data_IF_176514511215
#
_entry.id   IF_176514511215
#
_cell.length_a   1.000
_cell.length_b   1.000
_cell.length_c   1.000
_cell.angle_alpha   90.00
_cell.angle_beta   90.00
_cell.angle_gamma   90.00
#
_symmetry.space_group_name_H-M   'P 1'
#
loop_
_entity.id
_entity.type
_entity.pdbx_description
1 polymer ?
#
# COMPACT_ATOMS: atom_id res chain seq x y z
N UNK A 1 -12.55 -2.53 40.03
CA UNK A 1 -11.21 -2.54 39.05
C UNK A 1 -11.78 -2.11 37.70
N UNK A 2 -11.30 -0.67 37.54
CA UNK A 2 -11.67 -0.30 36.63
C UNK A 2 -10.73 -0.81 35.23
N UNK A 3 -11.09 -0.59 34.01
CA UNK A 3 -10.32 -0.92 33.04
C UNK A 3 -9.81 0.62 31.90
N UNK A 4 -8.71 0.92 31.83
CA UNK A 4 -8.81 1.80 31.01
C UNK A 4 -9.26 2.00 29.58
N UNK A 5 -10.49 2.76 29.11
CA UNK A 5 -10.97 2.94 27.79
C UNK A 5 -9.30 3.52 26.79
N UNK A 6 -9.13 2.46 25.74
CA UNK A 6 -8.37 3.53 24.71
C UNK A 6 -8.86 4.42 24.01
N UNK A 7 -8.01 5.77 23.75
CA UNK A 7 -8.77 6.55 22.96
C UNK A 7 -9.03 6.70 21.69
N UNK A 8 -9.83 6.64 21.06
CA UNK A 8 -10.30 6.44 19.76
C UNK A 8 -9.94 7.86 18.81
N UNK A 9 -8.45 7.61 17.76
CA UNK A 9 -8.11 8.80 17.15
C UNK A 9 -8.74 8.69 15.74
N UNK A 10 -9.86 9.50 15.63
CA UNK A 10 -10.54 10.04 14.34
C UNK A 10 -9.63 10.54 13.84
N UNK A 11 -8.94 10.04 12.38
CA UNK A 11 -8.29 10.32 11.27
C UNK A 11 -9.06 10.32 10.38
N UNK A 12 -10.05 11.11 9.73
CA UNK A 12 -10.60 10.44 8.48
C UNK A 12 -10.90 12.00 7.67
N UNK A 13 -10.39 11.93 6.83
CA UNK A 13 -10.60 12.69 5.51
C UNK A 13 -11.62 14.32 5.61
N UNK A 14 -10.98 15.40 5.32
CA UNK A 14 -11.66 16.34 4.90
C UNK A 14 -11.11 17.16 3.71
N UNK A 15 -11.68 16.36 2.56
CA UNK A 15 -11.27 17.91 1.53
C UNK A 15 -12.55 17.28 0.68
N UNK A 16 -12.86 18.72 0.16
CA UNK A 16 -13.72 19.23 -0.92
C UNK A 16 -14.86 19.27 -1.24
N UNK A 17 -16.02 20.23 -1.33
CA UNK A 17 -17.10 19.74 -2.38
C UNK A 17 -17.52 22.12 -2.29
N UNK A 18 -18.12 22.31 -3.33
CA UNK A 18 -18.65 23.96 -3.72
C UNK A 18 -18.29 24.45 -4.40
N UNK A 19 -18.58 25.44 -5.40
CA UNK A 19 -20.23 25.43 -6.19
C UNK A 19 -20.55 26.06 -7.44
N UNK A 20 -21.26 25.40 -7.54
CA UNK A 20 -21.85 26.74 -8.85
C UNK A 20 -23.41 27.34 -8.00
N UNK A 21 -23.45 28.63 -8.53
CA UNK A 21 -22.83 29.93 -9.47
C UNK A 21 -23.94 31.20 -9.16
N UNK A 22 -23.57 32.24 -9.69
CA UNK A 22 -24.50 33.17 -9.73
C UNK A 22 -24.20 34.78 -10.06
N UNK A 23 -23.92 35.12 -10.86
CA UNK A 23 -23.62 36.81 -10.74
C UNK A 23 -24.50 37.93 -10.56
N UNK A 24 -24.01 39.05 -10.30
CA UNK A 24 -24.38 40.09 -11.08
C UNK A 24 -23.26 41.13 -11.31
N UNK A 25 -23.28 41.71 -11.90
CA UNK A 25 -22.39 42.52 -13.13
C UNK A 25 -20.88 43.74 -12.60
N UNK A 26 -20.06 44.09 -12.95
CA UNK A 26 -19.53 45.35 -13.33
C UNK A 26 -18.90 45.79 -11.83
N UNK A 27 -18.07 45.74 -11.24
CA UNK A 27 -16.75 46.75 -10.77
C UNK A 27 -14.88 46.58 -11.04
N UNK A 28 -14.80 47.37 -12.41
CA UNK A 28 -12.92 47.21 -12.56
C UNK A 28 -12.50 48.25 -11.43
N UNK A 29 -11.62 47.24 -10.63
CA UNK A 29 -10.60 47.63 -10.42
C UNK A 29 -8.99 46.85 -10.50
N UNK A 30 -8.48 47.36 -11.07
CA UNK A 30 -6.77 46.61 -11.43
C UNK A 30 -6.04 47.54 -10.32
N UNK A 31 -5.36 46.40 -9.89
CA UNK A 31 -3.45 46.93 -8.95
C UNK A 31 -3.51 45.38 -8.61
N UNK A 32 -1.83 45.60 -8.23
CA UNK A 32 -0.71 44.67 -8.68
C UNK A 32 -0.88 43.50 -7.43
N UNK A 33 -0.90 42.24 -7.58
CA UNK A 33 -0.84 41.12 -6.60
C UNK A 33 0.45 40.99 -5.64
N UNK A 34 0.40 42.09 -4.87
CA UNK A 34 1.37 42.22 -3.29
C UNK A 34 0.07 41.55 -2.22
N UNK A 35 0.33 41.07 -0.92
CA UNK A 35 -0.79 40.96 -0.17
C UNK A 35 -1.75 42.37 -0.52
N UNK A 36 -3.00 41.96 -0.44
CA UNK A 36 -3.93 42.57 -0.39
C UNK A 36 -4.09 43.70 0.85
N UNK A 37 -4.51 45.02 0.72
CA UNK A 37 -4.28 45.86 1.97
C UNK A 37 -4.91 45.33 2.87
N UNK A 38 -5.08 44.72 3.74
CA UNK A 38 -5.87 43.94 4.83
C UNK A 38 -5.71 42.32 4.89
N UNK A 39 -5.15 41.59 4.14
CA UNK A 39 -4.46 40.29 4.37
C UNK A 39 -2.99 40.23 5.12
N UNK A 40 -3.25 39.44 6.15
CA UNK A 40 -1.91 39.45 7.25
C UNK A 40 -1.44 38.21 6.82
N UNK A 41 -0.15 37.73 6.99
CA UNK A 41 0.56 36.49 7.15
C UNK A 41 0.17 36.08 8.07
N UNK A 42 -0.11 34.71 8.31
CA UNK A 42 -0.62 34.18 9.39
C UNK A 42 0.78 32.95 9.81
N UNK A 43 1.45 32.64 8.34
CA UNK A 43 3.04 31.89 8.54
C UNK A 43 3.69 32.04 7.62
N UNK A 44 4.88 31.84 8.08
CA UNK A 44 5.75 32.01 7.41
C UNK A 44 6.85 30.69 6.83
N UNK A 45 6.71 29.87 5.81
CA UNK A 45 7.29 28.72 5.75
C UNK A 45 8.53 28.54 5.00
N UNK A 46 9.81 28.52 5.11
CA UNK A 46 11.31 28.85 4.23
C UNK A 46 10.57 29.84 3.41
N UNK A 47 10.37 29.91 2.28
CA UNK A 47 10.31 31.37 1.48
C UNK A 47 8.52 31.00 0.83
N UNK A 48 7.74 30.42 0.93
CA UNK A 48 6.37 30.43 0.79
C UNK A 48 5.57 30.92 2.37
N UNK A 49 4.73 31.62 1.99
CA UNK A 49 3.55 32.30 2.96
C UNK A 49 2.75 31.62 3.06
N UNK A 50 2.05 31.48 4.17
CA UNK A 50 0.06 31.41 4.20
C UNK A 50 -0.46 32.49 4.73
N UNK A 51 -1.55 32.84 3.96
CA UNK A 51 -2.20 33.96 4.56
C UNK A 51 -3.42 33.89 5.27
N UNK A 52 -4.03 35.13 6.02
CA UNK A 52 -5.38 34.92 7.04
C UNK A 52 -6.19 34.44 5.61
N UNK A 53 -6.73 34.70 4.43
CA UNK A 53 -7.35 34.82 3.47
C UNK A 53 -7.67 33.19 2.57
N UNK A 54 -6.07 32.58 2.60
CA UNK A 54 -6.11 31.55 2.50
C UNK A 54 -7.07 30.49 3.73
N UNK A 55 -6.11 30.94 4.42
CA UNK A 55 -7.21 29.83 5.97
C UNK A 55 -8.53 30.00 5.73
N UNK A 56 -9.33 31.46 5.99
CA UNK A 56 -10.12 31.30 5.72
C UNK A 56 -11.03 30.87 4.62
N UNK A 57 -10.39 30.79 3.54
CA UNK A 57 -11.05 30.38 1.93
C UNK A 57 -11.03 28.55 2.34
N UNK A 58 -10.30 28.05 2.58
CA UNK A 58 -10.14 26.76 3.17
C UNK A 58 -11.12 26.06 4.48
N UNK A 59 -11.17 27.28 5.36
CA UNK A 59 -12.18 26.96 7.04
C UNK A 59 -13.75 26.99 5.79
N UNK A 60 -14.20 28.16 4.91
CA UNK A 60 -15.13 28.08 4.45
C UNK A 60 -15.40 27.24 3.70
N UNK A 61 -14.98 26.37 2.68
CA UNK A 61 -14.88 25.06 2.19
C UNK A 61 -15.18 24.10 2.61
N UNK A 62 -14.43 24.02 4.00
CA UNK A 62 -14.83 22.86 5.17
C UNK A 62 -16.34 22.63 5.85
N UNK A 63 -16.72 23.70 5.66
CA UNK A 63 -18.11 24.01 6.69
C UNK A 63 -19.01 23.74 5.63
N UNK A 64 -18.48 23.87 4.57
CA UNK A 64 -19.68 23.65 3.53
C UNK A 64 -19.99 22.60 3.11
N UNK A 65 -18.52 22.06 2.97
CA UNK A 65 -18.70 20.40 2.92
C UNK A 65 -19.72 19.03 4.27
N UNK A 66 -18.94 19.95 5.16
CA UNK A 66 -19.57 19.23 6.26
C UNK A 66 -21.12 19.30 6.17
N UNK A 67 -21.84 20.56 6.18
CA UNK A 67 -22.75 20.84 5.72
C UNK A 67 -23.79 20.07 4.68
N UNK A 68 -22.76 19.72 3.55
CA UNK A 68 -23.58 18.95 2.82
C UNK A 68 -23.45 17.47 3.46
N UNK A 69 -22.32 17.01 4.03
CA UNK A 69 -22.36 15.36 4.46
C UNK A 69 -22.73 15.10 5.74
N UNK A 70 -23.66 16.22 6.40
CA UNK A 70 -24.21 16.04 7.42
C UNK A 70 -23.22 16.13 8.96
N UNK A 71 -22.06 16.27 8.96
CA UNK A 71 -20.66 15.63 9.26
C UNK A 71 -20.77 16.86 10.44
N UNK A 72 -20.18 16.58 11.45
CA UNK A 72 -19.61 17.41 12.88
C UNK A 72 -18.55 17.81 12.82
N UNK A 73 -18.30 19.22 12.96
CA UNK A 73 -17.29 20.06 12.74
C UNK A 73 -17.14 20.16 14.01
N UNK A 74 -15.21 19.83 14.60
CA UNK A 74 -14.49 20.69 15.59
C UNK A 74 -14.71 22.40 15.93
N UNK A 75 -14.87 22.70 17.31
CA UNK A 75 -15.14 24.34 17.47
C UNK A 75 -14.09 24.68 16.09
N UNK A 76 -14.57 26.42 16.13
CA UNK A 76 -14.01 27.14 15.39
C UNK A 76 -12.36 27.59 15.59
N UNK A 77 -11.89 27.47 16.70
CA UNK A 77 -10.52 27.71 16.89
C UNK A 77 -9.77 26.29 16.83
N UNK A 78 -10.39 25.50 16.69
CA UNK A 78 -9.50 24.25 16.51
C UNK A 78 -9.76 23.82 14.79
N UNK A 79 -10.56 24.13 14.55
CA UNK A 79 -11.16 24.05 12.94
C UNK A 79 -9.85 24.93 12.36
N UNK A 80 -9.72 26.49 13.15
CA UNK A 80 -8.57 27.32 12.36
C UNK A 80 -7.19 26.99 12.39
N UNK A 81 -6.84 26.26 13.62
CA UNK A 81 -6.01 25.82 13.93
C UNK A 81 -5.92 24.48 13.15
N UNK A 82 -6.26 23.58 13.03
CA UNK A 82 -5.92 22.29 11.88
C UNK A 82 -6.03 22.58 10.39
N UNK A 83 -6.60 23.84 10.02
CA UNK A 83 -6.56 24.04 8.77
C UNK A 83 -4.74 25.01 8.14
N UNK A 84 -4.78 26.11 9.25
CA UNK A 84 -3.42 26.27 9.51
C UNK A 84 -2.38 25.63 9.35
N UNK A 85 -2.25 24.68 10.22
CA UNK A 85 -1.49 23.44 10.40
C UNK A 85 -1.03 22.62 9.13
N UNK A 86 -1.95 22.37 8.36
CA UNK A 86 -2.17 21.86 7.34
C UNK A 86 -1.57 22.50 5.78
N UNK A 87 -2.18 23.59 6.09
CA UNK A 87 -1.22 24.78 5.24
C UNK A 87 -0.05 24.89 5.10
N UNK A 88 0.78 25.08 6.04
CA UNK A 88 1.88 25.09 6.79
C UNK A 88 2.73 23.62 5.96
N UNK A 89 2.19 22.32 6.32
CA UNK A 89 2.45 21.13 6.01
C UNK A 89 2.60 21.40 4.24
N UNK A 90 1.30 21.64 3.47
CA UNK A 90 1.36 21.73 1.58
C UNK A 90 2.36 22.75 1.78
N UNK A 91 2.98 23.45 1.89
CA UNK A 91 3.97 24.32 1.76
C UNK A 91 5.62 24.05 1.89
N UNK A 92 5.54 23.05 3.41
CA UNK A 92 6.72 22.44 3.41
C UNK A 92 6.78 21.04 2.23
N UNK A 93 5.48 20.70 1.91
CA UNK A 93 5.65 19.73 1.23
C UNK A 93 6.20 20.51 -0.73
N UNK A 94 5.79 21.58 -1.03
CA UNK A 94 5.53 21.99 -2.57
C UNK A 94 7.37 22.35 -2.07
N UNK A 95 7.78 22.95 -1.27
CA UNK A 95 9.49 23.56 -1.23
C UNK A 95 10.20 22.18 -0.82
N UNK A 96 9.98 21.32 -0.01
CA UNK A 96 10.68 20.23 -0.51
C UNK A 96 10.82 19.13 -2.19
N UNK A 97 9.36 19.25 -2.70
CA UNK A 97 9.22 18.45 -4.28
C UNK A 97 10.62 19.70 -5.48
N UNK A 98 10.01 20.98 -4.98
CA UNK A 98 11.29 22.21 -6.06
C UNK A 98 13.09 21.59 -5.71
N UNK A 99 12.98 21.20 -4.24
CA UNK A 99 14.00 21.39 -3.80
C UNK A 99 14.73 20.19 -4.26
N UNK A 100 14.00 19.34 -4.11
CA UNK A 100 14.21 17.71 -4.66
C UNK A 100 14.55 17.50 -6.48
N UNK A 101 14.17 18.84 -7.04
CA UNK A 101 14.53 18.61 -8.45
C UNK A 101 13.57 17.83 -9.46
N UNK A 102 12.18 17.41 -8.54
CA UNK A 102 11.39 16.65 -9.70
C UNK A 102 10.93 17.12 -10.81
N UNK A 103 10.88 16.60 -12.05
CA UNK A 103 10.92 17.42 -13.60
C UNK A 103 9.56 16.69 -13.58
N UNK A 104 8.67 17.98 -14.11
CA UNK A 104 7.15 17.40 -14.30
C UNK A 104 7.15 17.52 -15.61
N UNK A 105 6.75 16.97 -16.90
CA UNK A 105 6.80 17.35 -18.25
C UNK A 105 5.38 18.23 -18.89
N UNK A 106 5.92 19.13 -19.59
CA UNK A 106 5.34 20.65 -19.86
C UNK A 106 3.41 19.76 -20.70
N UNK A 107 4.03 18.36 -21.05
CA UNK A 107 2.66 17.92 -21.95
C UNK A 107 2.03 16.70 -20.88
N UNK A 108 2.25 16.80 -19.69
CA UNK A 108 1.80 16.59 -18.49
C UNK A 108 0.61 17.62 -17.70
N UNK A 109 1.25 19.10 -17.76
CA UNK A 109 1.05 20.08 -17.38
C UNK A 109 -0.55 20.42 -18.15
N UNK A 110 -0.25 20.53 -19.37
CA UNK A 110 -1.04 20.55 -20.66
C UNK A 110 -2.63 20.23 -20.59
N UNK A 111 -1.92 19.05 -20.72
CA UNK A 111 -3.43 17.75 -20.57
C UNK A 111 -4.40 17.94 -18.81
N UNK A 112 -3.51 18.68 -17.83
CA UNK A 112 -3.77 19.14 -16.37
C UNK A 112 -4.93 20.31 -16.46
N UNK A 113 -4.43 21.19 -17.69
CA UNK A 113 -5.18 22.15 -17.98
C UNK A 113 -6.23 22.15 -18.43
N UNK A 114 -5.58 21.19 -19.66
CA UNK A 114 -6.94 20.97 -21.10
C UNK A 114 -8.79 20.31 -19.88
N UNK A 115 -7.74 19.63 -18.83
CA UNK A 115 -8.76 18.81 -18.25
C UNK A 115 -9.83 19.51 -17.32
N UNK A 116 -9.13 20.42 -16.59
CA UNK A 116 -9.80 21.53 -16.23
C UNK A 116 -10.43 22.37 -16.97
N UNK A 117 -10.08 22.91 -18.10
CA UNK A 117 -11.34 22.93 -19.04
C UNK A 117 -12.31 22.12 -19.33
N UNK A 118 -12.16 21.29 -19.57
CA UNK A 118 -13.23 20.76 -20.19
C UNK A 118 -14.17 20.14 -19.03
N UNK A 119 -13.81 19.98 -17.48
CA UNK A 119 -14.39 20.03 -16.76
C UNK A 119 -15.37 20.71 -16.65
N UNK A 120 -14.93 22.77 -16.75
CA UNK A 120 -16.00 23.36 -16.17
C UNK A 120 -17.10 24.12 -17.49
N UNK A 121 -16.69 23.15 -18.56
CA UNK A 121 -17.83 23.13 -19.67
C UNK A 121 -17.08 24.21 -20.99
N UNK A 122 -15.83 24.62 -20.38
CA UNK A 122 -15.31 25.58 -21.38
C UNK A 122 -13.75 25.51 -22.00
N UNK A 123 -13.85 26.43 -23.25
CA UNK A 123 -12.69 26.64 -23.76
C UNK A 123 -11.25 26.82 -23.21
N UNK A 124 -9.86 26.54 -23.59
CA UNK A 124 -9.11 27.36 -22.94
C UNK A 124 -8.73 28.54 -22.77
N UNK A 125 -9.40 28.64 -23.98
CA UNK A 125 -9.66 30.57 -24.25
C UNK A 125 -10.61 31.23 -23.04
N UNK A 126 -11.71 30.39 -22.97
CA UNK A 126 -12.17 30.96 -21.68
C UNK A 126 -11.82 30.92 -20.21
N UNK A 127 -11.39 29.73 -20.35
CA UNK A 127 -10.50 28.99 -18.64
C UNK A 127 -9.53 30.47 -18.42
N UNK A 128 -8.72 30.62 -19.61
CA UNK A 128 -7.74 31.62 -19.43
C UNK A 128 -8.60 32.88 -18.88
N UNK A 129 -9.40 33.38 -19.86
CA UNK A 129 -9.85 34.88 -19.60
C UNK A 129 -10.56 34.78 -18.18
N UNK A 130 -11.31 33.60 -17.65
CA UNK A 130 -11.71 33.37 -16.35
C UNK A 130 -10.78 33.85 -15.38
N UNK A 131 -9.54 32.71 -15.51
CA UNK A 131 -8.57 33.42 -14.54
C UNK A 131 -8.30 34.24 -13.94
N UNK A 132 -8.24 35.27 -15.31
CA UNK A 132 -8.08 36.31 -15.34
C UNK A 132 -9.15 37.85 -15.14
N UNK A 133 -10.05 37.14 -14.88
CA UNK A 133 -11.15 37.44 -13.98
C UNK A 133 -11.27 37.58 -12.61
N UNK A 134 -11.05 36.51 -12.32
CA UNK A 134 -10.67 36.00 -10.94
C UNK A 134 -9.35 36.30 -10.22
N UNK A 135 -8.35 37.20 -11.38
CA UNK A 135 -6.79 37.46 -10.43
C UNK A 135 -5.78 36.82 -10.74
N UNK A 136 -6.21 35.15 -11.16
CA UNK A 136 -5.08 34.50 -11.47
C UNK A 136 -4.68 34.68 -12.67
N UNK A 137 -3.11 34.87 -12.79
CA UNK A 137 -2.46 34.79 -13.86
C UNK A 137 -2.35 32.81 -14.31
N UNK A 138 -2.26 33.06 -15.80
CA UNK A 138 -2.37 31.70 -16.27
C UNK A 138 -0.83 31.16 -16.37
N UNK A 139 0.39 31.99 -16.49
CA UNK A 139 1.08 31.19 -16.12
C UNK A 139 1.36 30.62 -14.43
N UNK A 140 1.31 31.37 -13.00
CA UNK A 140 0.82 30.94 -12.19
C UNK A 140 -0.12 29.81 -11.81
N UNK A 141 -1.19 29.86 -12.81
CA UNK A 141 -1.78 28.49 -12.86
C UNK A 141 -1.23 27.23 -13.26
N UNK A 142 -0.35 27.49 -14.13
CA UNK A 142 0.06 26.47 -14.58
C UNK A 142 1.50 25.95 -13.50
N UNK A 143 2.29 26.91 -13.26
CA UNK A 143 3.01 26.64 -11.73
C UNK A 143 2.39 25.72 -10.71
N UNK A 144 1.46 26.25 -10.51
CA UNK A 144 0.42 25.63 -9.51
C UNK A 144 0.09 24.11 -9.70
N UNK A 145 0.02 24.01 -10.64
CA UNK A 145 -0.17 22.02 -11.12
C UNK A 145 1.12 21.78 -11.03
N UNK A 146 2.40 21.97 -11.75
CA UNK A 146 3.48 21.84 -11.49
C UNK A 146 3.68 21.12 -10.36
N UNK A 147 3.44 22.42 -9.31
CA UNK A 147 3.89 22.09 -7.93
C UNK A 147 2.79 20.79 -7.13
N UNK A 148 1.78 20.86 -7.32
CA UNK A 148 1.38 19.70 -7.41
C UNK A 148 1.63 18.34 -7.75
N UNK A 149 1.93 18.07 -8.90
CA UNK A 149 2.26 16.93 -9.39
C UNK A 149 3.70 16.34 -9.02
N UNK A 150 4.16 17.57 -8.55
CA UNK A 150 5.88 17.09 -8.01
C UNK A 150 5.96 16.56 -6.28
N UNK A 151 4.57 17.42 -5.53
CA UNK A 151 4.59 17.08 -4.22
C UNK A 151 3.78 15.42 -4.69
N UNK A 152 3.10 14.80 -5.31
CA UNK A 152 2.31 13.46 -5.19
C UNK A 152 3.51 12.69 -5.84
N UNK A 153 4.49 12.98 -6.93
CA UNK A 153 5.29 12.36 -7.09
C UNK A 153 6.80 12.22 -5.73
N UNK A 154 7.56 13.18 -5.26
CA UNK A 154 7.91 13.20 -4.29
C UNK A 154 7.15 11.74 -3.26
N UNK A 155 6.45 12.21 -2.81
CA UNK A 155 5.31 11.58 -1.41
C UNK A 155 5.61 9.99 -1.61
N UNK A 156 5.39 9.57 -3.12
CA UNK A 156 5.26 8.11 -3.36
C UNK A 156 7.11 7.48 -3.77
N UNK A 157 7.84 8.60 -4.16
CA UNK A 157 9.19 7.86 -3.92
C UNK A 157 9.82 8.08 -2.61
N UNK A 158 9.67 8.81 -1.88
CA UNK A 158 10.20 9.13 -0.34
C UNK A 158 9.60 8.49 0.30
N UNK A 159 8.34 8.44 0.55
CA UNK A 159 7.31 7.68 1.30
C UNK A 159 7.66 6.15 1.26
N UNK A 160 7.56 5.85 0.36
CA UNK A 160 7.88 3.86 -0.49
C UNK A 160 9.09 3.66 0.31
N UNK A 161 9.97 4.40 -0.26
CA UNK A 161 11.66 3.66 -0.45
C UNK A 161 12.02 3.91 1.73
N UNK A 162 11.37 4.91 2.70
CA UNK A 162 11.37 4.21 3.46
C UNK A 162 10.61 2.76 4.41
N UNK A 163 9.83 2.74 3.46
CA UNK A 163 9.26 1.18 4.06
C UNK A 163 9.88 0.24 3.75
N UNK A 164 10.60 -0.79 4.58
CA UNK A 164 11.44 -1.43 4.47
C UNK A 164 11.09 -2.39 5.27
N UNK A 165 9.86 -3.64 4.71
CA UNK A 165 9.69 -4.41 5.44
C UNK A 165 10.67 -5.83 5.52
N UNK A 166 10.76 -5.94 7.09
CA UNK A 166 11.72 -7.00 7.31
C UNK A 166 11.73 -8.75 6.68
N UNK A 167 12.56 -9.59 6.70
CA UNK A 167 12.16 -10.77 6.35
C UNK A 167 11.69 -11.15 6.88
N UNK A 168 11.41 -11.01 8.60
CA UNK A 168 10.51 -11.76 9.52
C UNK A 168 9.29 -11.40 9.73
N UNK A 169 9.33 -9.95 9.39
CA UNK A 169 7.60 -9.84 9.25
C UNK A 169 6.87 -10.43 7.66
N UNK A 170 7.73 -10.13 6.96
CA UNK A 170 7.21 -10.97 5.18
C UNK A 170 6.91 -12.23 5.84
N UNK A 171 7.87 -13.53 6.58
CA UNK A 171 7.71 -14.75 6.97
C UNK A 171 6.39 -15.11 7.92
N UNK A 172 6.40 -13.79 9.38
CA UNK A 172 5.08 -13.88 9.90
C UNK A 172 3.66 -13.50 9.14
N UNK A 173 3.40 -12.65 8.02
CA UNK A 173 2.46 -12.63 7.07
C UNK A 173 2.34 -13.86 6.22
N UNK A 174 3.21 -14.58 5.95
CA UNK A 174 3.15 -15.75 5.32
C UNK A 174 2.35 -16.91 5.98
N UNK A 175 2.88 -17.06 6.94
CA UNK A 175 2.58 -17.89 7.62
C UNK A 175 1.39 -17.63 8.29
N UNK A 176 0.88 -16.77 8.93
CA UNK A 176 -0.59 -16.50 8.87
C UNK A 176 -1.51 -16.55 7.79
N UNK A 177 -0.97 -16.13 6.81
CA UNK A 177 -1.76 -16.93 5.48
C UNK A 177 -2.13 -18.07 5.22
N UNK A 178 -1.07 -18.85 5.00
CA UNK A 178 -0.99 -20.16 5.34
C UNK A 178 -2.43 -20.68 6.08
N UNK A 179 -1.86 -20.62 7.41
CA UNK A 179 -2.91 -21.37 8.07
C UNK A 179 -4.48 -20.16 8.35
N UNK A 180 -4.61 -19.32 7.83
CA UNK A 180 -5.92 -18.73 6.96
C UNK A 180 -6.69 -19.95 5.81
N UNK A 181 -5.63 -20.04 5.48
CA UNK A 181 -6.07 -21.22 3.96
C UNK A 181 -6.08 -23.14 4.27
N UNK A 182 -5.93 -22.94 5.57
CA UNK A 182 -5.49 -24.24 5.79
C UNK A 182 -4.23 -24.96 5.26
N UNK A 183 -3.30 -24.27 4.65
CA UNK A 183 -2.06 -24.77 3.65
C UNK A 183 -1.46 -25.49 4.66
N UNK A 184 -0.84 -26.46 4.87
CA UNK A 184 -0.13 -27.53 5.34
C UNK A 184 0.85 -27.32 4.78
N UNK A 185 2.27 -26.98 5.50
CA UNK A 185 3.70 -27.66 4.99
C UNK A 185 4.14 -29.22 5.11
N UNK A 186 4.62 -29.37 4.07
CA UNK A 186 4.62 -30.94 3.94
C UNK A 186 6.07 -30.89 4.02
N UNK A 187 6.17 -32.40 4.60
CA UNK A 187 8.14 -32.21 5.13
C UNK A 187 7.87 -33.48 4.31
N UNK A 188 9.59 -33.84 3.35
CA UNK A 188 9.76 -35.16 3.36
C UNK A 188 11.16 -35.25 4.53
N UNK A 189 11.09 -36.18 5.24
CA UNK A 189 12.04 -36.56 6.38
C UNK A 189 12.71 -37.72 6.11
N UNK A 190 14.02 -38.02 6.87
CA UNK A 190 14.58 -39.41 6.98
C UNK A 190 15.04 -39.02 8.57
N UNK A 191 14.88 -40.40 8.97
CA UNK A 191 15.41 -40.77 10.46
C UNK A 191 16.30 -42.19 10.91
N UNK A 192 16.48 -41.63 11.80
CA UNK A 192 17.73 -43.01 12.09
C UNK A 192 17.28 -42.79 13.73
N UNK A 193 16.47 -44.23 14.09
CA UNK A 193 16.14 -44.65 15.41
C UNK A 193 16.66 -45.55 15.77
N UNK A 194 17.26 -45.28 16.95
CA UNK A 194 17.86 -46.44 18.07
C UNK A 194 16.83 -46.60 18.85
N UNK A 195 16.29 -47.44 19.12
CA UNK A 195 14.77 -47.85 20.04
C UNK A 195 15.69 -47.92 21.89
N UNK A 196 14.81 -47.56 22.40
CA UNK A 196 15.07 -47.53 24.18
C UNK A 196 13.79 -48.60 24.41
N UNK A 197 14.22 -49.85 25.27
CA UNK A 197 13.06 -50.68 25.42
C UNK A 197 12.29 -49.92 26.73
N UNK A 198 10.99 -50.05 26.62
CA UNK A 198 10.52 -49.61 28.35
C UNK A 198 10.84 -50.55 29.46
N UNK A 199 10.95 -49.64 30.01
CA UNK A 199 11.64 -50.22 31.57
C UNK A 199 13.11 -50.25 31.72
N UNK A 200 13.77 -49.58 30.33
CA UNK A 200 15.31 -49.90 30.22
C UNK A 200 16.41 -49.26 31.33
N UNK A 201 17.17 -50.62 32.01
CA UNK A 201 18.26 -49.38 32.69
C UNK A 201 19.28 -48.60 32.38
N UNK A 202 19.85 -47.75 33.12
CA UNK A 202 20.13 -46.34 32.97
C UNK A 202 21.56 -46.71 31.71
N UNK A 203 22.16 -48.11 32.21
CA UNK A 203 22.99 -48.46 31.06
C UNK A 203 23.00 -49.04 29.88
N UNK A 204 21.61 -49.04 29.33
CA UNK A 204 20.90 -49.66 28.80
C UNK A 204 20.51 -48.30 28.05
N UNK A 205 19.94 -47.45 28.72
CA UNK A 205 19.45 -45.92 28.02
C UNK A 205 20.90 -45.67 27.41
N UNK A 206 22.03 -44.91 28.20
CA UNK A 206 23.54 -44.58 28.13
C UNK A 206 24.12 -44.99 26.70
N UNK A 207 23.68 -46.98 26.89
CA UNK A 207 24.45 -47.60 25.65
C UNK A 207 23.70 -46.81 24.27
N UNK A 208 22.08 -46.72 24.22
CA UNK A 208 21.63 -46.87 23.15
C UNK A 208 22.15 -45.45 22.54
N UNK A 209 22.16 -44.42 23.84
CA UNK A 209 22.15 -42.59 23.90
C UNK A 209 23.64 -42.59 22.88
N UNK A 210 24.32 -43.23 23.53
CA UNK A 210 25.77 -43.46 22.53
C UNK A 210 25.72 -43.96 21.10
N UNK A 211 25.26 -44.94 20.96
CA UNK A 211 24.73 -45.23 19.72
C UNK A 211 24.28 -44.56 18.55
N UNK A 212 23.21 -43.56 19.18
CA UNK A 212 22.68 -42.91 18.50
C UNK A 212 23.29 -41.37 18.21
N UNK A 213 24.48 -40.86 19.25
CA UNK A 213 25.00 -40.06 19.05
C UNK A 213 26.21 -40.28 18.26
N UNK A 214 26.91 -41.28 18.30
CA UNK A 214 27.94 -42.26 17.09
C UNK A 214 27.24 -41.69 15.32
N UNK A 215 25.84 -41.96 15.72
CA UNK A 215 25.34 -42.07 14.44
C UNK A 215 25.09 -40.37 13.54
N UNK A 216 25.02 -39.42 14.32
CA UNK A 216 24.63 -38.41 14.37
C UNK A 216 26.09 -37.63 14.13
N UNK A 217 27.16 -38.10 14.74
CA UNK A 217 28.19 -37.86 14.51
C UNK A 217 29.03 -38.18 12.82
N UNK A 218 28.38 -39.23 12.21
CA UNK A 218 29.03 -39.78 10.75
C UNK A 218 28.38 -38.89 10.35
N UNK A 219 26.68 -39.07 10.30
CA UNK A 219 26.06 -38.06 9.24
C UNK A 219 26.68 -36.20 8.97
N UNK A 220 26.97 -36.00 10.38
CA UNK A 220 27.53 -34.56 10.49
C UNK A 220 29.22 -34.50 9.61
N UNK A 221 29.63 -35.72 9.55
CA UNK A 221 30.93 -35.58 8.94
C UNK A 221 30.84 -36.00 7.45
N UNK A 222 29.44 -35.62 7.36
CA UNK A 222 29.37 -35.83 5.55
C UNK A 222 28.51 -37.26 5.28
N UNK A 223 29.00 -38.39 5.89
CA UNK A 223 28.50 -39.90 5.76
C UNK A 223 27.31 -39.74 4.82
N UNK A 224 26.79 -40.57 4.00
CA UNK A 224 25.39 -40.57 3.61
C UNK A 224 24.44 -41.44 4.35
N UNK A 225 23.64 -40.24 4.59
CA UNK A 225 22.40 -40.39 5.87
C UNK A 225 22.00 -42.01 5.67
N UNK A 226 21.39 -41.94 4.33
CA UNK A 226 21.00 -43.61 3.85
C UNK A 226 21.88 -44.73 3.91
N UNK A 227 23.23 -44.70 4.15
CA UNK A 227 24.17 -45.65 4.47
C UNK A 227 23.75 -46.18 6.03
N UNK A 228 23.94 -44.50 7.04
CA UNK A 228 24.04 -44.51 8.32
C UNK A 228 22.91 -45.40 8.74
N UNK A 229 21.68 -44.62 8.10
CA UNK A 229 20.31 -45.27 8.34
C UNK A 229 20.04 -46.66 8.38
N UNK A 230 20.69 -47.51 7.39
CA UNK A 230 20.70 -49.03 6.86
C UNK A 230 21.37 -49.66 8.04
N UNK A 231 22.76 -49.36 8.49
CA UNK A 231 23.52 -50.23 9.13
C UNK A 231 23.01 -49.68 11.08
N UNK A 232 22.42 -48.68 11.28
CA UNK A 232 22.30 -48.38 12.82
C UNK A 232 20.55 -48.00 12.85
N UNK A 233 20.06 -47.88 12.24
CA UNK A 233 18.28 -47.52 12.52
C UNK A 233 17.31 -48.95 12.65
N UNK A 234 16.73 -48.96 13.68
CA UNK A 234 16.13 -50.11 14.11
C UNK A 234 14.76 -49.84 13.47
N UNK A 235 14.19 -48.76 12.85
CA UNK A 235 12.92 -48.48 12.26
C UNK A 235 12.90 -49.24 10.82
N UNK A 236 11.17 -49.36 10.64
CA UNK A 236 11.17 -50.10 9.05
C UNK A 236 11.40 -49.10 7.76
N UNK A 237 11.75 -48.00 8.09
CA UNK A 237 12.48 -47.23 6.96
C UNK A 237 13.70 -47.31 6.69
N UNK A 238 14.73 -48.14 7.45
CA UNK A 238 16.19 -48.41 7.09
C UNK A 238 16.59 -48.75 5.97
N UNK A 239 15.85 -49.48 5.21
CA UNK A 239 16.01 -50.01 3.66
C UNK A 239 16.04 -49.20 2.85
N UNK A 240 15.33 -48.19 3.35
CA UNK A 240 14.85 -46.68 2.22
C UNK A 240 15.55 -45.66 2.34
N UNK A 241 16.51 -45.54 3.23
CA UNK A 241 17.67 -44.41 3.79
C UNK A 241 17.17 -44.26 4.88
N UNK A 242 16.24 -44.63 5.68
CA UNK A 242 15.62 -43.88 6.55
C UNK A 242 13.75 -42.83 6.12
N UNK A 243 13.80 -42.95 4.70
CA UNK A 243 12.80 -41.68 4.57
C UNK A 243 11.42 -42.15 4.77
N UNK A 244 10.84 -41.32 5.73
CA UNK A 244 9.12 -41.57 5.89
C UNK A 244 7.96 -41.08 4.81
N UNK A 245 8.95 -40.07 3.23
CA UNK A 245 7.96 -39.45 2.59
C UNK A 245 7.42 -38.76 2.93
N UNK A 246 7.07 -37.93 2.11
CA UNK A 246 6.19 -36.61 1.65
C UNK A 246 5.07 -36.58 2.54
N UNK A 247 5.15 -35.54 3.85
CA UNK A 247 3.28 -35.87 4.80
C UNK A 247 3.32 -34.48 5.42
N UNK A 248 2.45 -33.52 5.33
CA UNK A 248 1.44 -32.66 6.20
C UNK A 248 2.59 -33.01 7.56
N UNK A 249 2.78 -31.36 7.65
CA UNK A 249 2.95 -31.32 8.94
C UNK A 249 2.46 -31.83 10.38
N UNK A 250 1.10 -31.80 10.11
CA UNK A 250 0.19 -32.60 10.76
C UNK A 250 -0.19 -33.49 11.29
N UNK A 251 0.49 -34.51 10.41
CA UNK A 251 0.60 -35.83 10.43
C UNK A 251 1.73 -36.31 10.84
N UNK A 252 3.22 -35.22 10.85
CA UNK A 252 4.18 -35.90 12.10
C UNK A 252 4.12 -35.43 13.06
N UNK A 253 5.24 -35.98 14.00
CA UNK A 253 5.04 -35.61 15.39
C UNK A 253 5.85 -34.32 15.70
N UNK A 254 5.28 -33.37 16.80
CA UNK A 254 5.52 -32.14 16.81
C UNK A 254 7.01 -31.67 17.21
N UNK A 255 7.75 -33.01 17.61
CA UNK A 255 9.26 -33.16 17.93
C UNK A 255 9.78 -33.13 16.87
N UNK A 256 9.44 -33.64 15.57
CA UNK A 256 9.91 -34.03 14.55
C UNK A 256 9.90 -32.62 13.98
N UNK A 257 8.63 -31.94 13.59
CA UNK A 257 8.37 -30.89 13.04
C UNK A 257 8.90 -29.34 13.55
N UNK A 258 9.15 -29.36 14.75
CA UNK A 258 9.83 -28.45 15.69
C UNK A 258 11.87 -28.23 15.08
N UNK A 259 11.73 -29.83 15.10
CA UNK A 259 13.65 -30.48 14.76
C UNK A 259 14.04 -29.61 13.32
N UNK A 260 12.97 -29.91 12.26
CA UNK A 260 13.32 -29.93 10.87
C UNK A 260 12.90 -28.52 10.43
N UNK A 261 11.98 -27.74 10.92
CA UNK A 261 11.35 -26.40 10.31
C UNK A 261 12.86 -25.32 10.40
N UNK A 262 13.77 -25.01 10.84
CA UNK A 262 14.24 -24.22 10.70
C UNK A 262 15.51 -24.99 9.41
N UNK A 263 15.59 -26.44 9.14
CA UNK A 263 16.73 -26.73 8.45
C UNK A 263 16.30 -26.51 7.15
N UNK A 264 17.40 -26.47 6.14
CA UNK A 264 17.10 -26.35 4.43
C UNK A 264 17.26 -27.62 3.95
N UNK A 265 16.93 -28.17 2.89
CA UNK A 265 16.71 -29.22 2.15
C UNK A 265 17.68 -29.99 2.29
N UNK A 266 18.46 -31.24 2.61
CA UNK A 266 19.65 -31.61 2.83
C UNK A 266 20.36 -31.72 3.89
N UNK A 267 19.84 -31.10 4.78
CA UNK A 267 20.25 -30.74 6.52
C UNK A 267 20.13 -31.77 7.75
N UNK A 268 20.79 -32.07 8.47
CA UNK A 268 20.82 -32.73 9.13
C UNK A 268 20.09 -32.02 10.84
N UNK A 269 19.28 -32.83 11.17
CA UNK A 269 19.09 -31.87 12.84
C UNK A 269 20.33 -31.62 13.34
N UNK A 270 20.99 -30.62 14.27
CA UNK A 270 21.95 -30.47 15.11
C UNK A 270 21.92 -31.12 16.19
N UNK A 271 20.53 -31.38 16.74
CA UNK A 271 20.75 -32.21 17.97
C UNK A 271 19.42 -33.47 17.81
N UNK A 272 20.37 -34.75 18.58
CA UNK A 272 19.63 -35.46 18.94
C UNK A 272 18.20 -35.63 19.98
N UNK A 273 17.40 -36.35 19.25
CA UNK A 273 15.81 -35.78 19.61
C UNK A 273 15.63 -37.35 20.69
N UNK A 274 14.72 -37.01 21.89
CA UNK A 274 14.75 -37.98 22.67
C UNK A 274 12.72 -38.02 22.45
N UNK A 275 12.54 -39.48 22.26
CA UNK A 275 11.16 -39.76 22.45
C UNK A 275 10.82 -40.74 23.22
N UNK A 276 9.48 -41.71 23.64
CA UNK A 276 8.87 -43.09 24.33
C UNK A 276 9.84 -44.02 23.29
N UNK A 277 9.41 -44.13 22.03
CA UNK A 277 10.27 -45.05 21.12
C UNK A 277 11.82 -45.66 21.17
N UNK A 278 12.70 -43.79 21.33
CA UNK A 278 14.18 -44.50 21.52
C UNK A 278 14.51 -42.71 21.44
N UNK A 279 16.06 -42.69 20.72
CA UNK A 279 16.88 -41.77 20.16
C UNK A 279 16.27 -41.29 18.70
N UNK A 280 16.06 -40.56 18.28
CA UNK A 280 16.10 -39.80 16.87
C UNK A 280 17.27 -39.18 16.14
N UNK A 281 17.79 -39.18 14.85
CA UNK A 281 18.28 -38.58 13.96
C UNK A 281 17.77 -38.17 12.99
N UNK A 282 17.35 -37.20 12.64
CA UNK A 282 16.17 -36.31 11.48
C UNK A 282 17.27 -35.65 10.61
N UNK A 283 17.22 -35.84 9.09
CA UNK A 283 17.12 -34.99 8.32
C UNK A 283 16.19 -34.56 7.12
N UNK A 284 16.11 -33.05 6.93
CA UNK A 284 15.26 -32.81 5.86
C UNK A 284 15.73 -33.38 4.73
N UNK A 285 14.83 -34.50 4.01
CA UNK A 285 14.96 -34.46 2.58
C UNK A 285 14.45 -33.43 1.77
N UNK A 286 13.32 -32.87 1.90
CA UNK A 286 12.75 -31.91 1.30
C UNK A 286 11.54 -31.07 1.68
N UNK A 287 11.12 -29.90 1.52
CA UNK A 287 10.27 -29.63 2.22
C UNK A 287 9.31 -28.81 1.23
N UNK A 288 7.95 -28.78 0.78
CA UNK A 288 7.25 -28.49 0.18
C UNK A 288 6.09 -27.47 1.21
N UNK A 289 5.60 -26.06 0.35
CA UNK A 289 4.37 -25.49 1.17
C UNK A 289 3.51 -26.37 0.54
N UNK A 290 2.30 -26.59 1.47
CA UNK A 290 1.36 -27.46 1.11
C UNK A 290 0.10 -27.00 0.68
N UNK A 291 -0.10 -27.25 -1.09
CA UNK A 291 -0.97 -26.86 -1.65
C UNK A 291 -0.18 -24.88 -2.38
N UNK A 292 0.24 -24.96 -3.48
CA UNK A 292 0.73 -23.61 -4.15
C UNK A 292 -0.25 -22.60 -3.75
N UNK A 293 0.17 -21.10 -3.40
CA UNK A 293 -0.50 -20.26 -2.52
C UNK A 293 -1.04 -19.77 -4.20
N UNK A 294 -2.35 -20.03 -4.21
CA UNK A 294 -2.98 -19.60 -5.36
C UNK A 294 -3.56 -18.22 -4.90
N UNK A 295 -3.00 -17.56 -6.39
CA UNK A 295 -3.92 -15.95 -5.89
C UNK A 295 -4.80 -15.60 -7.17
N UNK A 296 -5.58 -14.40 -6.54
CA UNK A 296 -6.81 -14.02 -8.06
C UNK A 296 -6.14 -13.02 -8.76
N UNK A 297 -5.15 -13.09 -9.70
CA UNK A 297 -4.82 -11.75 -10.44
C UNK A 297 -5.75 -11.02 -10.99
N UNK A 298 -6.23 -9.70 -11.10
CA UNK A 298 -6.92 -8.94 -11.68
C UNK A 298 -6.26 -8.41 -12.79
N UNK A 299 -6.50 -8.39 -14.14
CA UNK A 299 -6.65 -7.37 -15.34
C UNK A 299 -7.56 -6.13 -15.11
N UNK A 300 -7.28 -4.99 -15.35
CA UNK A 300 -7.70 -3.97 -15.10
C UNK A 300 -7.17 -2.96 -15.89
N UNK A 301 -8.20 -2.02 -16.52
CA UNK A 301 -7.76 -0.66 -16.42
C UNK A 301 -8.60 0.38 -16.03
N UNK A 302 -8.02 1.40 -16.27
CA UNK A 302 -8.65 2.58 -15.07
C UNK A 302 -8.72 4.02 -15.86
N UNK A 303 -9.42 4.66 -15.35
CA UNK A 303 -9.56 6.21 -15.75
C UNK A 303 -9.74 6.97 -14.38
N UNK A 304 -8.27 8.07 -14.23
CA UNK A 304 -8.28 8.12 -12.95
C UNK A 304 -7.98 10.08 -13.26
N UNK A 305 -8.89 10.94 -12.46
CA UNK A 305 -9.05 11.94 -12.43
C UNK A 305 -8.57 12.91 -11.48
N UNK A 306 -7.78 13.55 -11.41
CA UNK A 306 -7.12 13.80 -9.51
C UNK A 306 -7.70 15.47 -9.48
N UNK A 307 -8.39 15.56 -8.28
CA UNK A 307 -8.67 16.95 -7.89
C UNK A 307 -7.88 17.78 -7.88
N UNK A 308 -8.82 19.28 -7.86
CA UNK A 308 -7.42 20.29 -7.74
C UNK A 308 -8.25 20.84 -7.35
N UNK A 309 -7.62 22.64 -6.70
CA UNK A 309 -8.72 23.50 -6.40
C UNK A 309 -9.97 23.96 -7.05
N UNK A 310 -9.53 23.65 -8.70
CA UNK A 310 -10.87 23.98 -9.18
C UNK A 310 -11.92 22.32 -9.63
N UNK A 311 -10.90 21.76 -9.44
CA UNK A 311 -11.66 20.11 -9.51
C UNK A 311 -12.03 19.80 -8.09
N UNK A 312 -13.15 19.90 -7.46
CA UNK A 312 -13.57 19.27 -6.58
C UNK A 312 -13.77 17.64 -6.68
N UNK A 313 -13.69 17.15 -5.55
CA UNK A 313 -13.65 15.40 -5.51
C UNK A 313 -15.53 14.57 -6.18
N UNK A 314 -16.48 15.68 -5.73
CA UNK A 314 -17.67 15.51 -6.16
C UNK A 314 -17.88 15.72 -7.70
N UNK A 315 -17.33 16.55 -8.07
CA UNK A 315 -17.30 17.07 -9.91
C UNK A 315 -16.31 16.01 -10.83
N UNK A 316 -15.24 15.51 -9.90
CA UNK A 316 -14.92 14.61 -10.38
C UNK A 316 -15.20 13.41 -10.62
N UNK A 317 -16.20 13.00 -9.61
CA UNK A 317 -17.45 11.92 -9.59
C UNK A 317 -17.98 11.68 -10.73
N UNK A 318 -18.81 12.85 -10.17
CA UNK A 318 -19.54 12.82 -11.48
C UNK A 318 -19.33 13.16 -12.95
N UNK A 319 -18.15 13.91 -13.54
CA UNK A 319 -17.56 13.26 -14.75
C UNK A 319 -17.36 11.96 -14.71
N UNK A 320 -16.76 10.84 -14.04
CA UNK A 320 -16.65 9.70 -14.40
C UNK A 320 -17.45 8.93 -14.39
N UNK A 321 -18.77 9.27 -13.84
CA UNK A 321 -20.62 8.56 -13.96
C UNK A 321 -20.91 9.32 -15.53
N UNK A 322 -20.58 10.46 -15.91
CA UNK A 322 -21.23 10.55 -17.18
C UNK A 322 -20.11 10.04 -18.26
N UNK A 323 -19.11 9.45 -17.94
CA UNK A 323 -18.29 8.64 -19.07
C UNK A 323 -18.58 7.11 -18.69
N UNK A 324 -19.01 6.76 -17.74
CA UNK A 324 -19.25 5.25 -17.18
C UNK A 324 -20.47 5.07 -18.17
N UNK A 325 -21.47 6.26 -18.14
CA UNK A 325 -22.92 6.29 -19.04
C UNK A 325 -22.22 6.31 -20.73
N UNK A 326 -21.43 6.96 -20.46
CA UNK A 326 -21.13 6.99 -22.49
C UNK A 326 -20.63 5.69 -23.06
N UNK A 327 -19.77 4.93 -22.33
CA UNK A 327 -19.20 3.47 -22.29
C UNK A 327 -20.09 3.12 -22.28
N UNK A 328 -21.17 3.10 -21.19
CA UNK A 328 -22.06 1.80 -21.32
C UNK A 328 -23.48 1.84 -22.71
N UNK A 329 -23.45 3.42 -23.09
CA UNK A 329 -24.08 3.40 -24.08
C UNK A 329 -23.31 3.26 -25.44
N UNK A 330 -22.08 2.90 -25.43
CA UNK A 330 -21.46 2.48 -26.77
C UNK A 330 -21.00 3.99 -27.40
N UNK A 331 -21.33 4.76 -26.92
CA UNK A 331 -21.11 5.92 -27.59
C UNK A 331 -19.18 6.60 -27.69
N UNK A 332 -18.66 6.38 -26.76
CA UNK A 332 -17.26 6.07 -26.61
C UNK A 332 -16.84 4.60 -26.30
N UNK A 333 -15.38 4.36 -26.55
CA UNK A 333 -14.70 3.22 -26.14
C UNK A 333 -14.25 4.05 -24.69
N UNK A 334 -13.90 2.60 -23.26
CA UNK A 334 -13.20 3.13 -22.52
C UNK A 334 -11.58 3.24 -22.56
N UNK A 335 -11.22 3.03 -23.38
CA UNK A 335 -9.94 3.09 -24.24
C UNK A 335 -9.61 4.64 -24.82
N UNK A 336 -10.90 4.78 -25.53
CA UNK A 336 -10.84 6.35 -25.75
C UNK A 336 -11.20 7.23 -25.03
N UNK A 337 -12.11 7.19 -23.59
CA UNK A 337 -11.99 8.06 -22.29
C UNK A 337 -10.91 7.80 -22.07
N UNK A 338 -10.32 7.04 -21.87
CA UNK A 338 -9.05 6.85 -20.88
C UNK A 338 -8.37 7.88 -21.20
N UNK A 339 -7.86 7.78 -23.11
CA UNK A 339 -6.25 8.58 -23.53
C UNK A 339 -7.02 10.07 -23.32
N UNK A 340 -8.22 10.32 -23.88
CA UNK A 340 -8.64 11.54 -23.53
C UNK A 340 -8.62 12.69 -21.91
N UNK A 341 -8.98 11.59 -21.19
CA UNK A 341 -9.23 12.09 -19.24
C UNK A 341 -8.33 11.44 -18.63
N UNK A 342 -7.71 10.60 -18.51
CA UNK A 342 -7.13 9.83 -17.63
C UNK A 342 -5.68 11.17 -17.38
N UNK A 343 -5.16 11.04 -16.19
CA UNK A 343 -4.52 11.88 -15.97
C UNK A 343 -3.04 11.06 -15.04
N UNK A 344 -2.59 9.97 -15.37
CA UNK A 344 -1.83 8.52 -15.56
C UNK A 344 -0.83 8.40 -16.62
N UNK A 345 -0.13 7.81 -16.01
CA UNK A 345 0.82 7.36 -17.25
C UNK A 345 0.12 6.53 -18.17
N UNK A 346 -1.08 5.63 -17.64
CA UNK A 346 -2.20 5.05 -18.32
C UNK A 346 -2.57 5.26 -19.55
N UNK A 347 -2.87 6.46 -19.70
CA UNK A 347 -3.78 7.26 -19.98
C UNK A 347 -3.59 6.97 -21.79
N UNK A 348 -2.44 6.64 -22.39
CA UNK A 348 -1.73 6.96 -23.44
C UNK A 348 -1.79 4.99 -24.06
N UNK A 349 -2.38 4.63 -23.09
CA UNK A 349 -2.12 3.36 -23.19
C UNK A 349 -3.91 2.51 -23.11
N UNK A 350 -4.72 3.62 -22.92
CA UNK A 350 -6.17 3.36 -22.78
C UNK A 350 -6.40 2.76 -21.67
N UNK A 351 -5.72 3.75 -20.75
CA UNK A 351 -6.20 3.36 -19.16
C UNK A 351 -5.31 1.97 -18.53
N UNK A 352 -4.50 1.28 -19.42
CA UNK A 352 -4.25 -0.03 -19.31
C UNK A 352 -3.35 -0.48 -17.65
N UNK A 353 -3.96 -1.18 -16.78
CA UNK A 353 -2.47 -1.42 -15.50
C UNK A 353 -2.21 -2.88 -15.71
N UNK A 354 -2.12 -3.58 -16.80
CA UNK A 354 -1.84 -4.98 -16.83
C UNK A 354 -2.56 -5.48 -15.76
N UNK A 355 -1.75 -7.23 -15.51
CA UNK A 355 -2.15 -8.03 -14.50
C UNK A 355 -1.80 -7.30 -12.99
N UNK A 356 -2.80 -7.32 -12.33
CA UNK A 356 -2.16 -7.06 -10.60
C UNK A 356 -2.54 -8.15 -9.42
N UNK A 357 -1.94 -8.31 -8.82
CA UNK A 357 -1.57 -9.35 -7.61
C UNK A 357 -2.06 -8.39 -6.09
N UNK A 358 -2.84 -9.60 -5.60
CA UNK A 358 -3.50 -8.60 -4.41
C UNK A 358 -2.27 -7.63 -3.90
N UNK A 359 -2.53 -6.22 -3.15
CA UNK A 359 -1.10 -5.31 -2.38
C UNK A 359 -0.77 -4.95 -3.59
N UNK A 360 -0.88 -4.83 -4.79
CA UNK A 360 -0.16 -4.16 -6.08
C UNK A 360 -1.34 -2.62 -5.93
N UNK A 361 -2.20 -3.10 -6.27
CA UNK A 361 -3.24 -1.92 -6.12
C UNK A 361 -3.13 -1.03 -4.93
N UNK A 362 -3.71 0.13 -4.28
CA UNK A 362 -4.14 0.67 -3.28
C UNK A 362 -5.59 0.48 -2.37
N UNK A 363 -5.95 0.04 -1.39
CA UNK A 363 -6.80 -0.73 -0.67
C UNK A 363 -7.94 -0.09 -1.32
N UNK A 364 -8.45 1.01 -1.12
CA UNK A 364 -9.41 1.76 -1.86
C UNK A 364 -9.87 1.37 -3.31
N UNK A 365 -8.94 0.72 -4.03
CA UNK A 365 -9.29 0.84 -5.70
C UNK A 365 -9.28 -1.14 -5.40
N UNK A 366 -8.48 -2.00 -4.41
CA UNK A 366 -9.05 -3.11 -4.28
C UNK A 366 -10.19 -3.30 -4.33
N UNK A 367 -11.31 -2.52 -2.98
CA UNK A 367 -12.04 -2.99 -2.49
C UNK A 367 -13.20 -2.13 -3.83
N UNK A 368 -12.99 -1.34 -4.53
CA UNK A 368 -13.96 -1.40 -5.56
C UNK A 368 -14.47 -2.22 -6.78
N UNK A 369 -12.73 -2.89 -7.28
CA UNK A 369 -12.86 -3.67 -7.95
C UNK A 369 -13.69 -5.03 -7.61
N UNK A 370 -13.49 -5.24 -6.67
CA UNK A 370 -13.34 -6.78 -5.61
C UNK A 370 -15.22 -7.13 -6.20
N UNK A 371 -15.92 -6.51 -6.22
CA UNK A 371 -17.05 -7.08 -6.18
C UNK A 371 -17.84 -6.72 -8.19
N UNK A 372 -16.70 -6.68 -8.51
CA UNK A 372 -17.23 -6.27 -10.13
C UNK A 372 -17.38 -7.53 -10.94
N UNK A 373 -18.10 -7.86 -11.51
CA UNK A 373 -17.81 -8.91 -12.44
C UNK A 373 -16.76 -8.74 -13.80
N UNK A 374 -16.35 -9.67 -14.44
CA UNK A 374 -15.58 -9.65 -15.81
C UNK A 374 -15.98 -8.69 -16.80
N UNK A 375 -15.76 -7.84 -17.43
CA UNK A 375 -16.12 -7.20 -18.43
C UNK A 375 -16.71 -6.12 -17.83
N UNK A 376 -17.54 -6.20 -16.48
CA UNK A 376 -17.65 -4.93 -15.74
C UNK A 376 -17.29 -3.76 -15.27
N UNK A 377 -17.89 -2.74 -15.17
CA UNK A 377 -17.07 -1.32 -14.67
C UNK A 377 -17.73 -0.91 -12.94
N UNK A 378 -16.67 -0.26 -12.21
CA UNK A 378 -16.71 0.00 -10.99
C UNK A 378 -18.12 1.33 -11.28
N UNK A 379 -18.79 1.22 -10.46
CA UNK A 379 -19.04 2.86 -9.70
C UNK A 379 -17.96 4.06 -9.40
N UNK A 380 -17.57 5.23 -10.02
CA UNK A 380 -16.75 6.17 -9.50
C UNK A 380 -16.54 6.05 -8.14
N UNK A 381 -15.32 6.31 -7.84
CA UNK A 381 -14.71 5.71 -6.30
C UNK A 381 -13.66 6.91 -6.03
N UNK A 382 -13.54 7.27 -4.39
CA UNK A 382 -11.57 7.73 -4.73
C UNK A 382 -10.95 7.12 -3.85
N UNK A 383 -9.70 7.31 -4.39
CA UNK A 383 -8.17 6.47 -3.75
C UNK A 383 -7.39 7.60 -3.35
N UNK A 384 -6.42 7.45 -2.74
CA UNK A 384 -5.26 8.44 -2.36
C UNK A 384 -4.67 9.48 -3.61
N UNK A 385 -4.97 8.69 -4.53
CA UNK A 385 -4.59 8.95 -6.05
C UNK A 385 -5.72 10.10 -7.06
N UNK A 386 -7.06 9.88 -6.55
CA UNK A 386 -7.79 10.91 -6.80
C UNK A 386 -9.14 10.09 -7.07
N UNK A 387 -9.72 10.30 -7.89
CA UNK A 387 -11.26 9.71 -8.25
C UNK A 387 -11.07 8.95 -9.59
N UNK A 388 -11.48 7.61 -9.39
CA UNK A 388 -11.38 6.20 -10.09
C UNK A 388 -12.43 5.77 -10.63
N UNK A 389 -12.31 5.72 -12.50
CA UNK A 389 -13.16 4.77 -13.28
C UNK A 389 -12.64 3.61 -13.83
N UNK A 390 -13.10 2.50 -13.15
CA UNK A 390 -12.40 0.93 -13.49
C UNK A 390 -13.01 0.22 -14.14
N UNK A 391 -12.95 -1.04 -15.34
CA UNK A 391 -12.87 -1.83 -15.78
C UNK A 391 -12.31 -2.97 -15.33
N UNK A 392 -12.79 -4.31 -14.91
CA UNK A 392 -12.25 -5.43 -15.03
C UNK A 392 -12.72 -6.01 -16.18
N UNK A 393 -11.06 -6.13 -16.68
CA UNK A 393 -11.27 -7.24 -17.90
C UNK A 393 -10.70 -8.66 -18.18
N UNK A 394 -9.86 -9.12 -16.78
CA UNK A 394 -10.33 -10.47 -16.42
C UNK A 394 -9.55 -11.03 -14.84
N UNK A 395 -9.90 -11.94 -14.73
CA UNK A 395 -9.29 -12.77 -13.43
C UNK A 395 -8.66 -13.85 -13.65
N UNK A 396 -8.03 -14.27 -12.99
CA UNK A 396 -6.66 -15.88 -13.17
C UNK A 396 -6.53 -16.24 -11.96
N UNK A 397 -6.43 -17.32 -11.99
CA UNK A 397 -6.35 -17.82 -10.41
C UNK A 397 -4.17 -18.35 -10.90
N UNK A 398 -3.63 -17.74 -10.21
CA UNK A 398 -1.98 -18.14 -10.27
C UNK A 398 -1.89 -18.50 -9.25
N UNK A 399 -0.54 -19.53 -9.39
CA UNK A 399 0.44 -20.40 -8.39
C UNK A 399 1.50 -19.41 -8.48
N UNK A 400 2.01 -19.06 -6.99
CA UNK A 400 2.72 -18.65 -6.75
C UNK A 400 3.85 -18.93 -6.32
N UNK A 401 5.25 -18.67 -6.72
CA UNK A 401 6.22 -19.73 -6.16
C UNK A 401 6.92 -19.16 -5.02
N UNK A 402 7.69 -19.49 -4.24
CA UNK A 402 8.16 -19.05 -2.88
C UNK A 402 8.87 -17.13 -2.97
N UNK A 403 9.39 -16.96 -4.65
CA UNK A 403 10.07 -15.83 -4.44
C UNK A 403 8.74 -14.79 -4.60
N UNK A 404 7.89 -15.10 -5.40
CA UNK A 404 6.77 -14.04 -5.92
C UNK A 404 5.47 -13.91 -4.62
N UNK A 405 5.49 -15.31 -4.39
CA UNK A 405 5.15 -14.88 -2.28
C UNK A 405 5.48 -13.86 -1.65
N UNK A 406 6.72 -13.97 -1.64
CA UNK A 406 7.95 -12.70 -0.33
C UNK A 406 7.22 -11.64 -1.12
N UNK A 407 7.53 -11.57 -2.68
CA UNK A 407 7.51 -10.01 -2.65
C UNK A 407 5.57 -10.02 -2.71
N UNK A 408 5.07 -10.36 -2.99
CA UNK A 408 3.48 -9.71 -2.62
C UNK A 408 3.10 -9.63 -1.24
N UNK A 409 3.65 -10.43 -0.28
CA UNK A 409 3.65 -10.22 0.98
C UNK A 409 4.68 -8.57 1.81
N UNK A 410 5.31 -8.57 0.69
CA UNK A 410 6.19 -7.38 0.49
C UNK A 410 5.14 -6.49 0.39
N UNK A 411 4.77 -6.11 -0.75
CA UNK A 411 3.91 -5.32 -1.39
C UNK A 411 2.70 -4.91 -0.22
N UNK A 412 1.93 -5.90 0.17
CA UNK A 412 0.97 -6.06 1.55
C UNK A 412 1.31 -4.91 2.38
N UNK A 413 2.86 -5.47 3.28
CA UNK A 413 3.14 -4.74 4.36
C UNK A 413 3.59 -3.36 4.26
N UNK A 414 4.04 -3.15 2.90
CA UNK A 414 4.57 -1.92 2.11
C UNK A 414 3.35 -0.95 2.38
N UNK A 415 1.80 -1.42 2.00
CA UNK A 415 0.65 -0.59 1.77
C UNK A 415 -0.07 -0.55 3.64
N UNK A 416 0.17 -1.41 4.35
CA UNK A 416 -0.17 -1.39 5.49
C UNK A 416 0.75 -0.60 6.36
N UNK A 417 1.93 -0.32 6.00
CA UNK A 417 2.64 1.06 6.64
C UNK A 417 2.75 2.25 5.90
N UNK A 418 2.17 2.42 4.95
CA UNK A 418 2.34 3.37 4.01
C UNK A 418 1.66 4.74 5.00
N UNK A 419 0.58 4.78 5.64
CA UNK A 419 -0.06 5.74 6.55
C UNK A 419 0.52 6.08 7.56
N UNK A 420 1.89 5.84 8.21
CA UNK A 420 2.39 5.94 9.30
C UNK A 420 3.48 6.57 8.83
N UNK A 421 3.80 5.80 7.53
CA UNK A 421 5.13 5.84 7.23
C UNK A 421 4.96 7.56 6.43
N UNK A 422 4.18 7.53 6.08
CA UNK A 422 3.84 9.55 5.36
C UNK A 422 3.36 10.20 6.30
N UNK A 423 3.01 10.26 8.20
CA UNK A 423 2.91 11.27 9.01
C UNK A 423 4.11 11.15 9.35
N UNK A 424 4.98 9.85 9.48
CA UNK A 424 6.36 10.32 9.72
C UNK A 424 7.19 11.24 9.11
N UNK A 425 7.18 11.03 7.89
CA UNK A 425 7.72 11.26 6.74
C UNK A 425 7.06 13.20 6.78
N UNK A 426 5.70 13.76 7.08
CA UNK A 426 5.71 14.87 6.86
C UNK A 426 6.41 15.30 8.11
N UNK A 427 6.25 15.02 9.49
CA UNK A 427 6.77 15.42 10.53
C UNK A 427 7.88 15.84 10.24
N UNK A 428 9.17 14.43 9.61
CA UNK A 428 10.12 15.25 9.68
C UNK A 428 10.57 16.42 8.52
N UNK A 429 9.95 16.06 7.66
CA UNK A 429 10.15 17.33 6.64
C UNK A 429 9.69 18.81 7.89
N UNK A 430 8.65 18.97 8.78
CA UNK A 430 7.96 19.91 8.59
C UNK A 430 9.17 20.08 10.22
N UNK A 431 9.69 19.54 10.91
CA UNK A 431 10.81 19.82 11.46
C UNK A 431 12.29 20.62 11.29
N UNK A 432 12.28 20.11 9.76
CA UNK A 432 13.65 20.46 9.09
C UNK A 432 13.09 22.15 8.52
N UNK A 433 11.90 21.87 8.12
CA UNK A 433 11.48 23.44 7.72
C UNK A 433 11.51 25.16 8.46
N UNK A 434 11.99 25.54 8.24
CA UNK A 434 11.31 27.56 8.94
C UNK A 434 10.52 27.43 8.87
N UNK A 435 9.52 27.48 10.22
CA UNK A 435 8.66 27.82 10.31
C UNK A 435 8.24 29.07 11.25
N UNK A 436 7.68 29.79 10.96
CA UNK A 436 7.52 31.27 11.99
C UNK A 436 5.77 31.23 11.88
N UNK A 437 5.16 31.71 12.43
CA UNK A 437 4.04 32.09 12.87
C UNK A 437 3.72 33.50 13.32
N UNK A 438 2.35 33.83 12.61
CA UNK A 438 2.15 35.49 12.77
C UNK A 438 1.09 35.76 13.56
N UNK A 439 1.27 36.72 14.50
CA UNK A 439 -0.02 37.02 15.03
C UNK A 439 -0.94 37.91 14.32
N UNK A 440 -1.97 37.72 13.99
CA UNK A 440 -3.25 38.92 13.54
C UNK A 440 -2.44 40.46 14.04
N UNK A 441 -2.42 41.32 13.29
CA UNK A 441 -2.13 42.52 13.33
C UNK A 441 -3.60 43.33 14.49
N UNK A 442 -2.99 43.81 15.67
CA UNK A 442 -3.73 44.54 16.55
C UNK A 442 -4.39 45.24 16.02
#
# INVERSE_FOLDING_TARGET
MTEPRRPTHLLACLAAALLMGGAPALQAQTAPDGPRPGDYIVAVVNSELVTAGEVQKRIDRVRQDAARNNARLPSDAELRKQITDALIDERVLITYARDMGVKVDPAEIDRAVANIASQNKITLDQLRAQLQAEGMDYGRFRDTLRDQIAVERVRERDVVARIQPTDREIDALLDQQRAAVGASIEYNIAQILVTVPEGASEAVVAERRARAEAALARVKAGEPFATVAKEVSEDANRNNGGEIGMRPAERLPDLFVEAVRPLAPGQVSPALLRSGAGYHVLKLVDKRDGRAFTITQTRARHILLRPSPQLNQEAALRRLADLKRQIEAGTISFEQAARDNSEDGSAAQGGELGWASPGTFVPEFERAIAGVPVGGMTDPFVSRFGAHLVQVEERRNVELDLKQQREQARNVLREQKFAEAYAEWIRDLRARAYVELREPPS
#
